data_IF_063451916890
#
_entry.id   IF_063451916890
#
_cell.length_a   1.000
_cell.length_b   1.000
_cell.length_c   1.000
_cell.angle_alpha   90.00
_cell.angle_beta   90.00
_cell.angle_gamma   90.00
#
_symmetry.space_group_name_H-M   'P 1'
#
loop_
_entity.id
_entity.type
_entity.pdbx_description
1 polymer ?
#
# COMPACT_ATOMS: atom_id res chain seq x y z
N UNK A 1 14.80 0.68 -9.82
CA UNK A 1 15.27 1.87 -9.82
C UNK A 1 14.37 2.64 -9.02
N UNK A 2 13.97 2.75 -7.26
CA UNK A 2 13.02 2.92 -6.43
C UNK A 2 13.47 4.63 -6.50
N UNK A 3 11.88 5.31 -6.80
CA UNK A 3 11.73 6.73 -6.49
C UNK A 3 12.11 7.31 -4.96
N UNK A 4 13.19 7.99 -4.54
CA UNK A 4 13.35 8.28 -3.29
C UNK A 4 11.93 9.12 -2.83
N UNK A 5 11.56 9.21 -1.49
CA UNK A 5 10.42 9.20 -0.93
C UNK A 5 10.62 10.01 0.09
N UNK A 6 9.89 11.63 -0.21
CA UNK A 6 9.79 12.29 1.58
C UNK A 6 9.66 12.23 2.48
N UNK A 7 9.99 12.62 2.88
CA UNK A 7 9.37 12.29 4.40
C UNK A 7 7.84 11.90 5.36
N UNK A 8 7.39 12.67 4.17
CA UNK A 8 5.66 12.30 4.26
C UNK A 8 5.28 11.29 3.16
N UNK A 9 6.16 10.43 2.86
CA UNK A 9 6.03 9.79 1.47
C UNK A 9 5.46 9.91 0.44
N UNK A 10 5.84 11.09 -0.04
CA UNK A 10 5.70 11.29 -1.50
C UNK A 10 7.20 11.77 -2.27
N UNK A 11 6.83 10.61 -3.67
CA UNK A 11 8.08 10.74 -4.30
C UNK A 11 8.65 12.21 -4.94
N UNK A 12 9.75 12.56 -4.45
CA UNK A 12 10.12 14.61 -5.75
C UNK A 12 9.93 14.26 -6.30
N UNK A 13 9.79 13.49 -7.53
CA UNK A 13 9.47 13.52 -8.68
C UNK A 13 8.00 13.60 -8.89
N UNK A 14 7.07 13.23 -8.19
CA UNK A 14 5.69 13.59 -8.51
C UNK A 14 5.12 15.13 -7.93
N UNK A 15 5.82 15.45 -6.95
CA UNK A 15 5.58 17.15 -6.52
C UNK A 15 6.19 17.73 -7.49
N UNK A 16 6.96 17.39 -8.54
CA UNK A 16 8.06 18.78 -9.19
C UNK A 16 6.81 18.60 -10.35
N UNK A 17 6.05 17.43 -11.00
CA UNK A 17 5.40 17.01 -11.94
C UNK A 17 3.72 17.63 -11.71
N UNK A 18 3.51 17.36 -10.21
CA UNK A 18 1.89 18.34 -9.72
C UNK A 18 2.07 19.77 -9.72
N UNK A 19 3.24 20.20 -9.30
CA UNK A 19 3.34 21.93 -9.11
C UNK A 19 3.68 22.05 -10.56
N UNK A 20 4.26 21.87 -11.50
CA UNK A 20 4.71 22.33 -13.06
C UNK A 20 3.60 22.23 -14.00
N UNK A 21 2.55 21.19 -13.90
CA UNK A 21 1.59 21.18 -14.67
C UNK A 21 0.94 22.20 -14.85
N UNK A 22 0.22 22.89 -13.65
CA UNK A 22 -0.21 23.87 -13.80
C UNK A 22 0.27 25.57 -13.97
N UNK A 23 1.62 25.14 -13.43
CA UNK A 23 1.93 26.60 -13.31
C UNK A 23 2.63 27.11 -14.90
N UNK A 24 2.99 25.51 -15.80
CA UNK A 24 2.97 25.41 -17.35
C UNK A 24 1.59 25.97 -17.71
N UNK A 25 0.25 25.61 -17.21
CA UNK A 25 -1.13 25.60 -17.81
C UNK A 25 -1.10 27.44 -17.91
N UNK A 26 -0.98 28.11 -16.55
CA UNK A 26 -1.02 29.44 -16.31
C UNK A 26 -0.32 30.46 -17.43
N UNK A 27 1.07 29.89 -18.09
CA UNK A 27 2.08 30.52 -18.95
C UNK A 27 1.79 30.05 -20.38
N UNK A 28 0.83 29.53 -20.62
CA UNK A 28 0.25 28.98 -22.12
C UNK A 28 -1.23 29.57 -22.45
N UNK A 29 -1.87 29.67 -21.16
CA UNK A 29 -3.24 29.98 -21.24
C UNK A 29 -3.33 31.58 -20.13
N UNK A 30 -2.87 32.74 -20.78
CA UNK A 30 -2.95 33.80 -20.27
C UNK A 30 -4.00 34.46 -19.51
N UNK A 31 -5.62 33.66 -20.15
CA UNK A 31 -6.77 34.51 -20.27
C UNK A 31 -7.97 33.84 -18.81
N UNK A 32 -8.47 34.14 -17.83
CA UNK A 32 -8.93 33.29 -16.92
C UNK A 32 -10.43 33.04 -17.43
N UNK A 33 -10.90 33.47 -18.51
CA UNK A 33 -12.03 32.20 -19.30
C UNK A 33 -11.48 31.30 -19.59
N UNK A 34 -10.53 31.57 -20.23
CA UNK A 34 -9.85 30.26 -21.18
C UNK A 34 -9.30 29.25 -20.38
N UNK A 35 -9.28 29.59 -18.63
CA UNK A 35 -9.01 28.90 -17.79
C UNK A 35 -9.79 28.02 -17.27
N UNK A 36 -10.90 28.70 -17.42
CA UNK A 36 -12.39 28.38 -16.80
C UNK A 36 -12.87 27.30 -17.83
N UNK A 37 -12.84 27.27 -19.07
CA UNK A 37 -13.27 26.48 -20.44
C UNK A 37 -12.44 25.15 -20.17
N UNK A 38 -10.90 25.18 -20.18
CA UNK A 38 -10.03 23.90 -20.07
C UNK A 38 -10.52 23.20 -18.22
N UNK A 39 -10.79 23.76 -17.51
CA UNK A 39 -11.68 23.39 -16.16
C UNK A 39 -12.47 22.87 -16.16
N UNK A 40 -13.50 23.12 -16.61
CA UNK A 40 -15.04 22.81 -16.92
C UNK A 40 -14.71 21.36 -17.32
N UNK A 41 -14.38 21.54 -18.86
CA UNK A 41 -14.09 20.13 -19.80
C UNK A 41 -13.87 18.70 -18.51
N UNK A 42 -12.29 19.53 -18.33
CA UNK A 42 -11.84 18.49 -17.67
C UNK A 42 -12.70 17.68 -16.60
N UNK A 43 -13.64 18.57 -15.90
CA UNK A 43 -14.15 18.36 -14.09
C UNK A 43 -15.24 17.39 -14.44
N UNK A 44 -15.78 18.11 -15.73
CA UNK A 44 -17.42 17.25 -15.80
C UNK A 44 -17.33 16.44 -16.18
N UNK A 45 -15.75 15.87 -17.33
CA UNK A 45 -15.61 14.58 -17.74
C UNK A 45 -15.24 13.15 -16.59
N UNK A 46 -14.45 14.35 -15.39
CA UNK A 46 -13.78 13.51 -14.46
C UNK A 46 -15.46 12.54 -14.25
N UNK A 47 -16.25 13.72 -13.44
CA UNK A 47 -17.75 13.50 -13.08
C UNK A 47 -18.37 12.58 -13.21
N UNK A 48 -18.75 12.93 -15.16
CA UNK A 48 -19.50 12.02 -16.12
C UNK A 48 -18.85 10.50 -15.86
N UNK A 49 -17.51 10.10 -16.10
CA UNK A 49 -16.91 9.14 -15.81
C UNK A 49 -16.93 7.98 -14.69
N UNK A 50 -16.97 9.10 -13.60
CA UNK A 50 -16.95 8.37 -12.55
C UNK A 50 -18.61 8.14 -11.81
N UNK A 51 -19.64 9.04 -12.25
CA UNK A 51 -21.25 8.05 -12.32
C UNK A 51 -21.04 7.62 -13.09
N UNK A 52 -20.82 7.21 -14.46
CA UNK A 52 -20.94 6.31 -15.49
C UNK A 52 -20.51 4.95 -15.06
N UNK A 53 -19.24 4.66 -14.33
CA UNK A 53 -18.66 3.42 -13.93
C UNK A 53 -19.26 3.27 -12.78
N UNK A 54 -19.90 3.53 -11.74
CA UNK A 54 -20.23 3.58 -10.90
C UNK A 54 -21.82 3.21 -10.85
N UNK A 55 -22.42 3.96 -11.48
CA UNK A 55 -23.88 3.05 -11.91
C UNK A 55 -23.87 2.37 -13.00
N UNK A 56 -23.25 2.18 -13.88
CA UNK A 56 -22.74 0.71 -14.98
C UNK A 56 -22.42 -0.43 -14.10
N UNK A 57 -21.74 -0.14 -12.57
CA UNK A 57 -21.29 -1.36 -12.06
C UNK A 57 -22.63 -2.07 -11.19
N UNK A 58 -22.82 -3.21 -11.66
CA UNK A 58 -24.08 -4.10 -11.22
C UNK A 58 -23.31 -5.12 -9.69
N UNK A 59 -22.09 -5.20 -9.77
CA UNK A 59 -21.44 -5.37 -8.37
C UNK A 59 -21.91 -4.97 -7.50
N UNK A 60 -22.10 -3.53 -7.52
CA UNK A 60 -22.39 -2.62 -6.22
C UNK A 60 -23.77 -3.21 -5.46
N UNK A 61 -23.99 -3.29 -4.54
CA UNK A 61 -25.23 -3.30 -3.34
C UNK A 61 -25.98 -1.52 -3.64
N UNK A 62 -27.18 -1.60 -4.96
CA UNK A 62 -27.18 0.25 -4.51
C UNK A 62 -28.58 -0.42 -5.14
N UNK A 63 -29.76 0.90 -4.84
CA UNK A 63 -30.94 0.90 -4.66
C UNK A 63 -31.46 1.38 -6.14
N UNK A 64 -32.10 1.10 -7.11
CA UNK A 64 -32.60 1.14 -8.71
C UNK A 64 -32.48 2.81 -8.44
N UNK A 65 -33.18 3.21 -7.71
CA UNK A 65 -33.82 4.91 -7.36
C UNK A 65 -32.10 5.62 -7.31
N UNK A 66 -30.75 4.71 -6.50
CA UNK A 66 -29.83 5.77 -6.60
C UNK A 66 -29.21 5.79 -8.12
N UNK A 67 -29.56 4.47 -8.25
CA UNK A 67 -28.73 4.07 -9.57
C UNK A 67 -28.89 4.92 -10.45
N UNK A 68 -30.13 4.84 -10.59
CA UNK A 68 -30.84 6.20 -12.32
C UNK A 68 -31.00 7.44 -11.40
N UNK A 69 -30.67 8.10 -10.45
CA UNK A 69 -29.99 9.18 -10.16
C UNK A 69 -28.75 9.73 -10.19
N UNK A 70 -27.90 8.40 -10.41
CA UNK A 70 -26.05 8.57 -10.85
C UNK A 70 -26.63 8.58 -12.48
N UNK A 71 -27.20 7.61 -12.88
CA UNK A 71 -27.65 7.51 -14.54
C UNK A 71 -27.56 8.61 -15.09
N UNK A 72 -28.48 9.04 -14.45
CA UNK A 72 -29.46 10.71 -14.90
C UNK A 72 -28.69 11.74 -14.93
N UNK A 73 -27.32 12.18 -13.64
CA UNK A 73 -26.72 12.94 -13.51
C UNK A 73 -25.58 12.62 -14.51
N UNK A 74 -25.02 11.81 -14.62
CA UNK A 74 -24.54 11.62 -15.50
C UNK A 74 -24.76 11.48 -17.19
N UNK A 75 -25.99 11.56 -17.03
CA UNK A 75 -26.19 12.05 -18.87
C UNK A 75 -26.22 13.63 -18.85
N UNK A 76 -27.06 14.46 -17.96
CA UNK A 76 -26.50 15.87 -18.31
C UNK A 76 -25.19 16.35 -17.79
N UNK A 77 -24.72 15.29 -17.25
CA UNK A 77 -22.68 16.16 -17.46
C UNK A 77 -22.33 15.02 -18.67
N UNK A 78 -22.58 14.58 -19.60
CA UNK A 78 -22.21 14.17 -20.73
C UNK A 78 -22.36 15.13 -21.71
N UNK A 79 -24.06 15.39 -21.91
CA UNK A 79 -24.52 16.35 -22.60
C UNK A 79 -24.06 17.97 -22.24
N UNK A 80 -23.42 18.26 -21.02
CA UNK A 80 -22.42 19.13 -20.89
C UNK A 80 -21.39 19.30 -21.92
N UNK A 81 -20.92 18.30 -21.41
CA UNK A 81 -19.26 17.76 -21.54
C UNK A 81 -19.21 17.96 -23.32
N UNK A 82 -20.19 16.87 -24.18
CA UNK A 82 -20.41 17.42 -25.66
C UNK A 82 -20.94 19.21 -25.84
N UNK A 83 -21.44 19.56 -25.50
CA UNK A 83 -21.84 20.99 -25.80
C UNK A 83 -19.99 21.50 -25.33
N UNK A 84 -19.57 21.45 -24.59
CA UNK A 84 -18.29 22.45 -24.65
C UNK A 84 -17.30 21.53 -25.15
N UNK A 85 -17.58 20.77 -25.74
CA UNK A 85 -16.38 20.31 -26.82
C UNK A 85 -16.61 20.74 -28.19
N UNK A 86 -18.16 21.03 -28.42
CA UNK A 86 -18.29 21.46 -29.86
C UNK A 86 -17.75 23.26 -29.49
N UNK A 87 -18.40 23.89 -28.59
CA UNK A 87 -18.16 25.64 -28.72
C UNK A 87 -17.07 25.89 -27.92
N UNK A 88 -16.11 24.87 -27.33
CA UNK A 88 -14.82 25.41 -26.97
C UNK A 88 -13.51 24.56 -27.72
N UNK A 89 -13.73 24.53 -29.80
CA UNK A 89 -12.54 23.93 -29.98
C UNK A 89 -11.03 24.59 -29.15
N UNK A 90 -10.88 25.40 -28.59
CA UNK A 90 -8.85 25.40 -28.26
C UNK A 90 -9.23 24.70 -27.11
N UNK A 91 -9.93 24.53 -25.56
CA UNK A 91 -10.03 23.38 -24.98
C UNK A 91 -10.34 21.83 -25.49
N UNK A 92 -11.32 21.67 -26.39
CA UNK A 92 -10.94 20.41 -26.58
C UNK A 92 -9.72 19.86 -27.05
N UNK A 93 -9.17 21.09 -27.90
CA UNK A 93 -7.76 20.29 -28.39
C UNK A 93 -6.69 20.24 -27.10
N UNK A 94 -6.25 21.29 -26.16
CA UNK A 94 -5.96 20.60 -24.80
C UNK A 94 -6.46 19.15 -24.42
N UNK A 95 -7.90 19.29 -23.88
CA UNK A 95 -7.97 18.23 -23.48
C UNK A 95 -7.97 16.32 -24.14
N UNK A 96 -8.07 16.41 -25.38
CA UNK A 96 -7.14 15.27 -26.17
C UNK A 96 -5.91 15.25 -26.16
N UNK A 97 -5.29 16.33 -26.30
CA UNK A 97 -3.88 16.05 -25.81
C UNK A 97 -3.12 15.56 -25.12
N UNK A 98 -3.36 15.67 -23.70
CA UNK A 98 -3.83 15.49 -22.12
C UNK A 98 -4.20 14.18 -22.27
N UNK A 99 -5.24 13.57 -22.31
CA UNK A 99 -5.91 12.29 -22.59
C UNK A 99 -4.86 11.53 -23.52
N UNK A 100 -4.40 12.01 -24.63
CA UNK A 100 -3.45 11.49 -25.36
C UNK A 100 -1.94 10.83 -25.07
N UNK A 101 -1.54 11.73 -24.40
CA UNK A 101 -0.28 11.94 -23.66
C UNK A 101 -0.18 11.01 -22.56
N UNK A 102 -1.78 10.88 -21.68
CA UNK A 102 -1.43 10.44 -20.69
C UNK A 102 -1.98 8.25 -20.96
N UNK A 103 -2.96 8.26 -22.17
CA UNK A 103 -2.91 7.21 -22.40
C UNK A 103 -1.88 6.52 -23.22
N UNK A 104 -0.97 7.44 -23.57
CA UNK A 104 0.14 6.76 -24.76
C UNK A 104 1.05 6.45 -23.32
N UNK A 105 1.49 7.06 -22.24
CA UNK A 105 2.38 6.78 -21.50
C UNK A 105 1.86 5.96 -20.25
N UNK A 106 0.48 5.69 -20.41
CA UNK A 106 -0.30 4.41 -19.21
C UNK A 106 0.09 2.71 -20.18
N UNK A 107 0.16 2.88 -21.48
CA UNK A 107 0.20 1.80 -22.63
C UNK A 107 1.66 1.71 -22.34
N UNK A 108 2.87 2.71 -22.54
CA UNK A 108 4.16 1.94 -22.58
C UNK A 108 4.36 1.54 -20.94
N UNK A 109 4.10 2.45 -20.29
CA UNK A 109 4.34 1.58 -18.83
C UNK A 109 3.47 0.47 -18.30
N UNK A 110 2.45 -0.07 -18.76
CA UNK A 110 2.08 -1.70 -19.04
C UNK A 110 2.26 -2.46 -19.43
N UNK A 111 3.33 -1.99 -20.70
CA UNK A 111 4.42 -2.98 -21.41
C UNK A 111 5.41 -3.52 -20.62
N UNK A 112 5.87 -2.34 -20.15
CA UNK A 112 6.68 -2.07 -19.42
C UNK A 112 6.90 -3.27 -17.83
N UNK A 113 5.90 -3.50 -17.45
CA UNK A 113 5.32 -3.50 -16.60
C UNK A 113 5.07 -5.25 -16.40
N UNK A 114 4.55 -5.56 -17.32
CA UNK A 114 4.55 -7.11 -17.90
C UNK A 114 6.18 -7.71 -18.50
N UNK A 115 7.00 -6.39 -18.97
CA UNK A 115 8.36 -7.35 -18.97
C UNK A 115 9.13 -7.25 -18.03
N UNK A 116 9.08 -6.46 -16.76
CA UNK A 116 9.42 -6.45 -15.57
C UNK A 116 8.91 -7.81 -14.68
N UNK A 117 7.89 -8.05 -14.50
CA UNK A 117 6.89 -8.56 -13.71
C UNK A 117 7.88 -10.17 -13.77
N UNK A 118 8.36 -10.27 -12.41
CA UNK A 118 8.82 -11.95 -12.49
C UNK A 118 7.67 -12.69 -12.99
N UNK A 119 8.02 -13.72 -13.72
CA UNK A 119 6.88 -15.04 -13.91
C UNK A 119 6.43 -15.65 -12.38
N UNK A 120 5.84 -15.70 -11.57
CA UNK A 120 5.61 -16.25 -10.26
C UNK A 120 5.99 -17.69 -11.10
N UNK A 121 7.57 -18.08 -10.32
CA UNK A 121 7.72 -19.36 -10.19
C UNK A 121 7.09 -19.88 -9.20
N UNK A 122 6.47 -21.15 -9.94
CA UNK A 122 5.75 -22.03 -8.76
C UNK A 122 6.56 -22.85 -8.52
N UNK A 123 7.17 -22.17 -7.17
CA UNK A 123 8.10 -22.92 -6.41
C UNK A 123 6.89 -24.33 -5.84
N UNK A 124 7.20 -25.23 -5.85
CA UNK A 124 5.96 -26.08 -5.47
C UNK A 124 5.71 -25.93 -4.01
N UNK A 125 4.67 -25.54 -3.27
CA UNK A 125 4.65 -25.39 -2.32
C UNK A 125 4.77 -26.54 -1.75
N UNK A 126 5.69 -26.97 -0.75
CA UNK A 126 5.81 -28.03 0.21
C UNK A 126 4.88 -27.44 1.26
N UNK A 127 4.11 -27.82 1.17
CA UNK A 127 3.09 -28.12 2.46
C UNK A 127 4.26 -28.66 3.77
N UNK A 128 4.55 -27.54 4.15
CA UNK A 128 5.12 -27.63 5.56
C UNK A 128 4.33 -27.77 6.23
N UNK A 129 3.86 -29.20 6.71
CA UNK A 129 2.78 -29.42 8.15
C UNK A 129 3.00 -28.19 9.38
N UNK A 130 2.66 -27.11 9.38
CA UNK A 130 2.31 -26.25 10.48
C UNK A 130 1.47 -26.13 11.18
N UNK A 131 2.32 -26.10 12.26
CA UNK A 131 0.67 -26.51 13.51
C UNK A 131 -0.44 -25.28 12.46
N UNK A 132 -1.60 -25.83 12.99
CA UNK A 132 -2.32 -25.40 12.37
C UNK A 132 -3.16 -24.10 12.97
N UNK A 133 -2.98 -23.84 14.32
CA UNK A 133 -2.63 -22.95 15.39
C UNK A 133 -1.80 -22.14 15.32
N UNK A 134 -0.66 -21.86 14.74
CA UNK A 134 0.34 -20.95 14.46
C UNK A 134 1.36 -20.76 15.58
N UNK A 135 1.97 -20.44 15.44
CA UNK A 135 3.11 -19.91 16.70
C UNK A 135 3.22 -18.34 17.32
N UNK A 136 3.83 -17.99 18.15
CA UNK A 136 4.02 -16.76 18.64
C UNK A 136 5.88 -16.85 18.69
N UNK A 137 6.21 -15.56 18.08
CA UNK A 137 7.86 -15.47 18.19
C UNK A 137 7.66 -14.01 19.27
N UNK A 138 8.91 -14.19 20.55
CA UNK A 138 9.03 -12.91 20.54
C UNK A 138 10.63 -12.81 20.79
N UNK A 139 11.11 -11.45 20.51
CA UNK A 139 12.65 -11.04 20.73
C UNK A 139 12.70 -9.81 21.70
N UNK A 140 13.49 -10.04 22.35
CA UNK A 140 13.39 -9.19 23.60
C UNK A 140 15.30 -9.13 24.33
N UNK A 141 15.34 -8.08 25.02
CA UNK A 141 16.48 -8.29 25.60
C UNK A 141 16.76 -8.04 27.29
N UNK A 142 16.06 -8.87 27.62
CA UNK A 142 15.14 -8.65 29.02
C UNK A 142 14.20 -8.68 29.21
N UNK A 143 13.61 -9.57 30.50
CA UNK A 143 11.98 -9.35 31.20
C UNK A 143 11.21 -7.78 30.73
N UNK A 144 10.18 -8.28 30.42
CA UNK A 144 9.52 -6.69 30.17
C UNK A 144 7.69 -6.95 29.87
N UNK A 145 7.23 -5.85 29.80
CA UNK A 145 5.51 -5.97 29.93
C UNK A 145 4.99 -7.02 28.33
N UNK A 146 5.91 -6.75 27.38
CA UNK A 146 5.84 -7.24 25.79
C UNK A 146 5.83 -8.55 26.28
N UNK A 147 7.16 -8.96 27.03
CA UNK A 147 7.48 -10.51 27.35
C UNK A 147 6.36 -11.24 27.93
N UNK A 148 5.80 -10.91 29.09
CA UNK A 148 4.69 -11.23 29.53
C UNK A 148 3.53 -11.19 29.15
N UNK A 149 3.29 -10.46 28.32
CA UNK A 149 2.02 -10.47 27.11
C UNK A 149 1.94 -11.58 26.32
N UNK A 150 3.44 -12.10 25.90
CA UNK A 150 3.15 -12.87 25.09
C UNK A 150 3.36 -14.48 25.62
N UNK A 151 3.87 -14.21 26.73
CA UNK A 151 3.81 -15.77 27.64
C UNK A 151 2.20 -16.19 28.05
N UNK A 152 1.25 -14.97 28.25
CA UNK A 152 0.12 -15.23 28.25
C UNK A 152 -1.22 -15.23 27.17
N UNK A 153 -0.65 -14.87 25.65
CA UNK A 153 -1.29 -14.97 24.98
C UNK A 153 -0.94 -16.38 24.31
N UNK A 154 0.38 -16.95 24.53
CA UNK A 154 0.58 -18.62 24.31
C UNK A 154 0.06 -19.76 24.96
N UNK A 155 -0.06 -19.26 25.94
CA UNK A 155 -1.03 -19.75 27.54
C UNK A 155 -2.40 -19.84 27.02
N UNK A 156 -3.17 -18.71 27.00
CA UNK A 156 -4.47 -18.55 26.10
C UNK A 156 -4.39 -19.45 24.85
N UNK A 157 -3.94 -18.72 24.08
CA UNK A 157 -4.39 -19.63 22.71
C UNK A 157 -3.86 -21.23 22.38
N UNK A 158 -2.97 -21.54 23.54
CA UNK A 158 -2.22 -23.02 24.01
C UNK A 158 -1.29 -23.28 22.25
N UNK A 159 -0.68 -22.31 21.97
CA UNK A 159 0.33 -22.48 20.91
C UNK A 159 1.70 -22.37 21.17
N UNK A 160 2.63 -22.77 20.67
CA UNK A 160 3.69 -22.47 20.59
C UNK A 160 4.68 -21.25 21.08
N UNK A 161 5.66 -20.97 21.92
CA UNK A 161 5.85 -19.55 22.07
C UNK A 161 7.79 -20.18 22.10
N UNK A 162 8.16 -19.18 21.16
CA UNK A 162 9.31 -19.07 20.20
C UNK A 162 10.22 -17.57 21.18
N UNK A 163 11.29 -17.99 21.26
CA UNK A 163 11.69 -16.69 22.67
C UNK A 163 13.21 -16.26 21.80
N UNK A 164 13.30 -15.14 20.92
CA UNK A 164 14.87 -15.03 20.23
C UNK A 164 15.17 -13.65 21.22
N UNK A 165 16.23 -14.37 22.47
CA UNK A 165 17.43 -13.48 22.98
C UNK A 165 18.13 -12.38 22.58
N UNK A 166 18.04 -11.02 22.56
CA UNK A 166 19.06 -10.45 21.38
C UNK A 166 19.47 -9.56 22.59
N UNK A 167 21.12 -9.81 22.33
CA UNK A 167 22.34 -8.75 22.97
C UNK A 167 22.59 -7.61 22.55
N UNK A 168 22.19 -7.04 22.89
CA UNK A 168 23.54 -5.59 22.43
C UNK A 168 24.99 -5.58 22.85
N UNK A 169 25.93 -5.51 21.47
CA UNK A 169 27.39 -5.63 21.78
C UNK A 169 27.53 -4.67 20.68
N UNK A 170 29.38 -4.14 21.34
CA UNK A 170 29.59 -2.82 20.77
C UNK A 170 30.43 -3.27 19.86
N UNK A 171 31.18 -4.73 19.70
CA UNK A 171 31.85 -5.18 19.01
C UNK A 171 31.77 -6.40 19.14
N UNK A 172 31.63 -7.26 17.61
CA UNK A 172 31.08 -8.90 17.91
C UNK A 172 32.66 -9.30 17.38
N UNK A 173 32.53 -10.45 18.66
CA UNK A 173 34.07 -10.93 18.03
C UNK A 173 33.84 -12.67 17.91
N UNK A 174 35.10 -13.72 16.81
CA UNK A 174 34.97 -15.03 17.24
C UNK A 174 34.36 -15.50 18.03
N UNK A 175 34.55 -15.43 19.59
CA UNK A 175 34.22 -15.68 20.58
C UNK A 175 32.24 -15.86 20.55
N UNK A 176 32.21 -14.71 20.15
CA UNK A 176 30.50 -14.53 20.04
C UNK A 176 29.87 -15.54 19.78
N UNK A 177 30.13 -16.27 18.44
CA UNK A 177 29.41 -17.57 17.66
C UNK A 177 29.28 -18.75 18.56
N UNK A 178 30.39 -19.03 19.13
CA UNK A 178 30.81 -20.03 20.35
C UNK A 178 30.03 -20.20 20.95
N UNK A 179 29.34 -19.01 21.79
CA UNK A 179 28.79 -18.93 22.59
C UNK A 179 27.61 -19.49 23.15
N UNK A 180 26.86 -20.26 24.28
CA UNK A 180 26.05 -21.19 24.86
C UNK A 180 25.21 -19.90 24.75
N UNK A 181 23.28 -20.54 25.14
CA UNK A 181 23.00 -19.43 26.13
C UNK A 181 22.79 -19.22 27.09
N UNK A 182 23.07 -20.59 27.97
CA UNK A 182 23.36 -20.73 28.74
C UNK A 182 24.66 -19.68 29.75
N UNK A 183 25.65 -19.52 28.92
CA UNK A 183 26.87 -19.00 29.82
C UNK A 183 26.69 -17.28 29.73
N UNK A 184 25.19 -16.88 29.17
CA UNK A 184 25.01 -15.55 28.94
C UNK A 184 23.97 -14.92 30.28
N UNK A 185 24.00 -14.07 31.35
CA UNK A 185 23.80 -14.14 32.47
C UNK A 185 22.20 -13.81 31.74
N UNK A 186 22.12 -12.42 31.23
CA UNK A 186 20.98 -12.00 30.31
C UNK A 186 20.06 -13.10 29.61
N UNK A 187 20.38 -13.95 29.09
CA UNK A 187 19.53 -14.66 28.48
C UNK A 187 18.95 -15.68 29.25
N UNK A 188 20.33 -16.54 30.34
CA UNK A 188 19.79 -17.08 30.96
C UNK A 188 18.71 -16.81 32.23
N UNK A 189 18.39 -15.01 33.05
CA UNK A 189 17.81 -14.77 33.23
C UNK A 189 16.36 -14.96 32.55
N UNK A 190 16.56 -14.69 31.31
CA UNK A 190 15.27 -14.95 30.22
C UNK A 190 14.29 -16.57 30.12
N UNK A 191 14.95 -17.31 30.30
CA UNK A 191 14.89 -18.57 30.18
C UNK A 191 14.39 -19.18 31.37
N UNK A 192 15.40 -19.03 32.56
CA UNK A 192 14.60 -19.34 33.91
C UNK A 192 13.43 -18.50 34.21
N UNK A 193 13.61 -17.49 33.81
CA UNK A 193 11.58 -17.04 34.07
C UNK A 193 10.52 -17.62 33.35
N UNK A 194 11.07 -17.84 31.80
CA UNK A 194 9.86 -18.60 31.41
C UNK A 194 9.59 -20.56 31.81
N UNK A 195 11.07 -20.86 31.83
CA UNK A 195 10.79 -22.28 32.58
C UNK A 195 9.83 -22.25 33.85
N UNK A 196 9.90 -21.05 35.05
CA UNK A 196 9.11 -20.89 36.11
C UNK A 196 7.83 -20.78 35.93
N UNK A 197 7.42 -20.09 35.03
CA UNK A 197 6.02 -19.56 34.37
C UNK A 197 5.37 -20.73 33.70
N UNK A 198 6.23 -21.38 32.60
CA UNK A 198 5.66 -22.55 31.69
C UNK A 198 5.74 -23.90 32.06
N UNK A 199 5.17 -24.34 33.58
CA UNK A 199 5.00 -25.20 34.48
C UNK A 199 3.74 -26.95 33.89
N UNK A 200 3.10 -25.53 32.50
CA UNK A 200 1.66 -26.25 31.54
C UNK A 200 1.98 -27.07 30.94
N UNK A 201 2.47 -26.36 29.72
CA UNK A 201 2.89 -26.74 27.76
C UNK A 201 4.35 -26.88 27.53
N UNK A 202 4.60 -27.79 26.24
CA UNK A 202 5.97 -27.96 25.97
C UNK A 202 6.54 -26.65 25.17
N UNK A 203 7.46 -26.21 26.35
CA UNK A 203 8.34 -25.16 25.32
C UNK A 203 9.33 -26.13 24.48
N UNK A 204 9.77 -25.50 23.00
CA UNK A 204 10.73 -25.53 22.13
C UNK A 204 11.54 -24.32 21.72
N UNK A 205 12.46 -25.07 21.99
CA UNK A 205 13.22 -23.52 22.07
C UNK A 205 14.29 -23.77 20.66
N UNK A 206 14.63 -22.58 19.74
CA UNK A 206 15.38 -22.61 18.30
C UNK A 206 16.62 -21.98 19.05
#
# INVERSE_FOLDING_TARGET
>A
MGFKLNRFGVPHYSTLVAFSAPAFMLLVISDVAGLANLYAIGFVGAIAINLGATSTNFTLAMKTWERALMMSTCAVMTLIEITLIVDKPQARGFVISVIGIGLLLRALKMEQAEIIAPTPEQIPVSTIEGNEKGAILVAVTGLGKSFDFAIEETQNRKIPLYVLFIREQRVSTAWDSEREWYEDEGCRKVFDYVISKSSKNPISFL
#
